data_IF_895119995086
#
_entry.id   IF_895119995086
#
_cell.length_a   1.000
_cell.length_b   1.000
_cell.length_c   1.000
_cell.angle_alpha   90.00
_cell.angle_beta   90.00
_cell.angle_gamma   90.00
#
_symmetry.space_group_name_H-M   'P 1'
#
loop_
_entity.id
_entity.type
_entity.pdbx_description
1 polymer ?
#
# COMPACT_ATOMS: atom_id res chain seq x y z
N UNK A 1 -18.61 2.70 26.71
CA UNK A 1 -19.61 2.84 25.78
C UNK A 1 -20.69 2.85 26.04
N UNK A 2 -21.30 3.86 25.72
CA UNK A 2 -22.92 3.62 26.73
C UNK A 2 -24.02 4.06 25.71
N UNK A 3 -23.70 2.48 24.51
CA UNK A 3 -25.01 2.56 23.50
C UNK A 3 -26.31 2.87 24.19
N UNK A 4 -27.07 2.88 25.46
CA UNK A 4 -28.07 3.14 25.72
C UNK A 4 -28.02 4.32 26.39
N UNK A 5 -27.53 5.37 26.83
CA UNK A 5 -27.32 6.64 26.50
C UNK A 5 -27.76 7.04 25.38
N UNK A 6 -26.59 6.96 24.27
CA UNK A 6 -26.79 7.25 22.64
C UNK A 6 -28.22 6.98 22.04
N UNK A 7 -28.84 5.71 22.28
CA UNK A 7 -30.36 5.32 22.08
C UNK A 7 -31.29 6.65 22.64
N UNK A 8 -30.99 6.70 23.71
CA UNK A 8 -32.05 7.79 24.72
C UNK A 8 -32.02 8.77 23.80
N UNK A 9 -30.77 9.30 23.17
CA UNK A 9 -30.53 10.88 23.41
C UNK A 9 -31.26 10.63 21.50
N UNK A 10 -30.74 10.32 20.72
CA UNK A 10 -31.33 9.59 19.21
C UNK A 10 -32.84 9.97 18.77
N UNK A 11 -33.09 9.02 19.71
CA UNK A 11 -35.18 8.78 20.07
C UNK A 11 -35.37 9.69 20.76
N UNK A 12 -35.04 10.80 21.07
CA UNK A 12 -35.46 11.65 21.92
C UNK A 12 -35.71 13.10 20.77
N UNK A 13 -34.38 13.26 19.92
CA UNK A 13 -33.80 13.81 19.08
C UNK A 13 -35.06 13.88 17.94
N UNK A 14 -35.65 12.73 17.16
CA UNK A 14 -36.33 12.33 16.11
C UNK A 14 -38.53 12.41 16.81
N UNK A 15 -37.88 12.59 18.47
CA UNK A 15 -39.39 13.12 18.92
C UNK A 15 -39.90 11.61 18.78
N UNK A 16 -39.87 10.45 19.52
CA UNK A 16 -40.16 8.94 19.40
C UNK A 16 -40.01 8.83 21.04
N UNK A 17 -41.68 8.13 21.40
CA UNK A 17 -41.84 7.10 23.07
C UNK A 17 -41.11 6.27 22.70
N UNK A 18 -40.41 5.33 23.90
CA UNK A 18 -40.10 4.29 23.57
C UNK A 18 -41.05 3.15 23.43
N UNK A 19 -42.00 3.45 23.81
CA UNK A 19 -43.40 2.12 23.07
C UNK A 19 -43.28 2.53 21.44
N UNK A 20 -43.17 3.60 20.89
CA UNK A 20 -43.23 3.85 19.36
C UNK A 20 -41.83 2.94 18.77
N UNK A 21 -40.81 3.50 19.07
CA UNK A 21 -39.36 3.03 18.66
C UNK A 21 -39.58 1.51 19.10
N UNK A 22 -40.09 0.82 20.05
CA UNK A 22 -40.30 -0.85 20.25
C UNK A 22 -41.30 -1.25 19.40
N UNK A 23 -42.34 -0.90 18.94
CA UNK A 23 -43.23 -0.84 17.62
C UNK A 23 -42.34 -0.98 16.59
N UNK A 24 -41.70 -0.04 15.93
CA UNK A 24 -40.98 -0.01 14.88
C UNK A 24 -39.92 -0.96 14.36
N UNK A 25 -39.27 -1.55 15.25
CA UNK A 25 -37.91 -2.59 15.28
C UNK A 25 -38.84 -3.67 16.19
N UNK A 26 -39.73 -3.74 16.29
CA UNK A 26 -40.35 -4.95 16.82
C UNK A 26 -39.85 -5.79 18.31
N UNK A 27 -39.90 -4.91 19.06
CA UNK A 27 -39.32 -4.86 20.50
C UNK A 27 -40.35 -4.45 21.29
N UNK A 28 -40.26 -4.81 22.63
CA UNK A 28 -41.13 -4.18 24.10
C UNK A 28 -40.55 -2.59 24.15
N UNK A 29 -41.30 -1.94 24.74
CA UNK A 29 -41.16 -0.91 25.44
C UNK A 29 -40.14 -0.96 26.60
N UNK A 30 -40.85 -2.24 27.32
CA UNK A 30 -39.26 -2.46 28.38
C UNK A 30 -38.06 -3.17 27.95
N UNK A 31 -37.94 -3.35 26.54
CA UNK A 31 -36.55 -3.89 26.12
C UNK A 31 -36.11 -2.53 25.96
N UNK A 32 -36.74 -1.53 25.12
CA UNK A 32 -36.17 -0.19 25.04
C UNK A 32 -35.22 0.58 26.27
N UNK A 33 -36.54 -0.06 27.19
CA UNK A 33 -35.91 0.67 28.84
C UNK A 33 -34.51 0.29 29.21
N UNK A 34 -34.74 -1.05 29.07
CA UNK A 34 -33.54 -1.60 29.90
C UNK A 34 -32.09 -1.31 28.76
N UNK A 35 -32.02 -0.83 27.41
CA UNK A 35 -31.17 -0.54 26.78
C UNK A 35 -30.56 0.88 27.22
N UNK A 36 -31.73 1.92 27.19
CA UNK A 36 -31.63 3.17 27.51
C UNK A 36 -30.72 2.86 29.08
N UNK A 37 -30.62 2.40 30.29
CA UNK A 37 -30.58 2.23 30.95
C UNK A 37 -29.32 1.34 31.83
N UNK A 38 -29.20 0.82 30.13
CA UNK A 38 -27.62 0.23 30.90
C UNK A 38 -27.95 -1.35 30.97
N UNK A 39 -29.00 -1.44 31.26
CA UNK A 39 -29.28 -3.11 32.03
C UNK A 39 -28.92 -4.27 31.37
N UNK A 40 -29.39 -4.38 30.07
CA UNK A 40 -29.42 -4.49 28.98
C UNK A 40 -28.85 -4.36 27.67
N UNK A 41 -28.17 -5.22 26.94
CA UNK A 41 -27.77 -4.59 25.47
C UNK A 41 -29.05 -4.64 24.18
N UNK A 42 -29.24 -4.05 22.97
CA UNK A 42 -29.42 -4.28 22.17
C UNK A 42 -28.87 -5.88 21.49
N UNK A 43 -29.77 -6.94 20.81
CA UNK A 43 -29.49 -7.72 20.38
C UNK A 43 -28.52 -7.57 18.51
N UNK A 44 -27.66 -8.02 18.28
CA UNK A 44 -26.81 -7.74 17.70
C UNK A 44 -27.57 -7.66 16.40
N UNK A 45 -28.11 -8.35 16.07
CA UNK A 45 -29.76 -8.65 14.63
C UNK A 45 -30.28 -7.37 14.63
N UNK A 46 -30.57 -6.72 16.22
CA UNK A 46 -31.47 -5.86 15.73
C UNK A 46 -30.67 -4.38 15.30
N UNK A 47 -29.51 -4.31 15.49
CA UNK A 47 -28.90 -3.04 15.19
C UNK A 47 -29.16 -2.36 13.94
N UNK A 48 -29.40 -3.13 12.54
CA UNK A 48 -29.42 -2.93 11.47
C UNK A 48 -30.92 -1.89 11.60
N UNK A 49 -32.02 -2.58 12.10
CA UNK A 49 -33.47 -1.81 12.63
C UNK A 49 -33.22 -0.75 12.93
N UNK A 50 -32.40 -0.03 14.13
CA UNK A 50 -32.45 0.59 15.58
C UNK A 50 -31.76 1.83 14.45
N UNK A 51 -30.39 1.31 13.70
CA UNK A 51 -30.29 2.55 13.00
C UNK A 51 -30.44 3.07 12.26
N UNK A 52 -31.52 2.38 11.53
CA UNK A 52 -32.30 2.83 10.19
C UNK A 52 -33.05 3.85 10.92
N UNK A 53 -33.89 3.24 12.08
CA UNK A 53 -35.33 4.13 12.44
C UNK A 53 -34.84 5.43 13.46
N UNK A 54 -33.53 5.38 13.97
CA UNK A 54 -32.58 6.52 14.57
C UNK A 54 -32.41 7.25 13.55
N UNK A 55 -32.04 7.05 12.11
CA UNK A 55 -31.47 8.05 11.35
C UNK A 55 -29.82 7.96 11.26
N UNK A 56 -29.01 7.33 11.85
CA UNK A 56 -27.69 7.13 12.17
C UNK A 56 -27.13 6.27 11.48
N UNK A 57 -25.69 5.45 11.71
CA UNK A 57 -24.83 4.80 11.11
C UNK A 57 -24.90 3.84 12.12
N UNK A 58 -24.46 2.70 12.21
CA UNK A 58 -24.39 1.51 13.24
C UNK A 58 -22.81 2.34 13.87
N UNK A 59 -21.81 3.06 13.07
CA UNK A 59 -20.95 3.17 13.90
C UNK A 59 -21.14 5.02 15.29
N UNK A 60 -22.13 5.66 14.63
CA UNK A 60 -23.03 6.67 15.25
C UNK A 60 -23.32 6.36 16.48
N UNK A 61 -24.39 5.00 16.26
CA UNK A 61 -25.33 4.23 17.28
C UNK A 61 -24.04 4.09 18.40
N UNK A 62 -22.82 3.57 18.18
CA UNK A 62 -21.84 2.92 19.47
C UNK A 62 -20.88 4.03 19.56
N UNK A 63 -21.01 5.40 19.14
CA UNK A 63 -20.21 6.51 19.53
C UNK A 63 -18.58 6.49 19.33
N UNK A 64 -18.40 5.75 17.95
CA UNK A 64 -17.11 5.66 17.92
C UNK A 64 -16.56 7.01 17.27
N UNK A 65 -15.27 7.32 18.37
CA UNK A 65 -14.47 7.90 18.06
C UNK A 65 -14.00 8.63 16.32
N UNK A 66 -13.43 9.93 16.18
CA UNK A 66 -13.14 9.77 15.39
C UNK A 66 -11.78 8.76 14.63
N UNK A 67 -11.11 8.91 16.22
CA UNK A 67 -9.98 7.83 15.61
C UNK A 67 -10.48 6.59 15.58
N UNK A 68 -10.96 5.90 16.05
CA UNK A 68 -11.57 4.80 16.04
C UNK A 68 -12.62 4.19 14.87
N UNK A 69 -13.03 5.59 13.97
CA UNK A 69 -13.61 5.86 12.98
C UNK A 69 -12.10 5.46 11.46
N UNK A 70 -11.38 6.25 11.39
CA UNK A 70 -9.85 6.25 10.84
C UNK A 70 -9.77 4.85 10.69
N UNK A 71 -9.32 4.42 12.04
CA UNK A 71 -8.29 3.12 12.21
C UNK A 71 -8.92 2.14 11.62
N UNK A 72 -10.41 2.16 11.56
CA UNK A 72 -11.20 0.76 11.12
C UNK A 72 -11.09 1.50 9.47
N UNK A 73 -11.07 2.31 8.90
CA UNK A 73 -10.67 2.92 7.52
C UNK A 73 -9.07 2.27 7.27
N UNK A 74 -8.59 2.18 7.94
CA UNK A 74 -6.81 2.29 7.46
C UNK A 74 -7.10 0.78 7.30
N UNK A 75 -7.64 -0.14 8.09
CA UNK A 75 -7.50 -1.95 8.43
C UNK A 75 -8.26 -2.20 6.91
N UNK A 76 -9.45 -1.89 7.05
CA UNK A 76 -10.38 -2.35 5.79
C UNK A 76 -9.93 -2.18 4.41
N UNK A 77 -9.10 -1.00 3.79
CA UNK A 77 -8.26 -0.90 3.27
C UNK A 77 -7.15 -1.81 2.52
N UNK A 78 -6.48 -2.15 3.76
CA UNK A 78 -5.39 -3.09 4.04
C UNK A 78 -6.12 -4.91 3.81
N UNK A 79 -7.25 -4.81 4.07
CA UNK A 79 -7.79 -5.92 3.99
C UNK A 79 -8.92 -6.51 2.74
N UNK A 80 -9.92 -5.73 2.32
CA UNK A 80 -10.77 -6.20 1.41
C UNK A 80 -10.29 -5.50 0.78
N UNK A 81 -10.61 -6.55 -0.96
CA UNK A 81 -10.58 -6.03 -2.12
C UNK A 81 -11.07 -5.27 -3.09
N UNK A 82 -12.60 -5.06 -2.23
CA UNK A 82 -13.00 -3.91 -3.35
C UNK A 82 -14.43 -3.51 -2.22
N UNK A 83 -14.67 -2.10 -2.44
CA UNK A 83 -15.80 -1.24 -1.37
C UNK A 83 -16.83 -1.20 -2.32
N UNK A 84 -18.22 -1.52 -1.84
CA UNK A 84 -19.29 -1.58 -2.40
C UNK A 84 -19.86 0.24 -2.63
N UNK A 85 -20.36 0.61 -3.75
CA UNK A 85 -20.09 2.15 -3.81
C UNK A 85 -20.53 2.92 -2.50
N UNK A 86 -21.95 2.27 -2.02
CA UNK A 86 -22.39 2.99 -0.80
C UNK A 86 -21.13 3.43 0.21
N UNK A 87 -20.38 2.05 0.61
CA UNK A 87 -19.03 2.61 1.56
C UNK A 87 -18.48 3.21 0.96
N UNK A 88 -18.08 3.26 -0.36
CA UNK A 88 -16.70 3.91 -1.14
C UNK A 88 -17.14 5.87 -0.31
N UNK A 89 -18.25 5.63 -0.57
CA UNK A 89 -18.67 7.29 -0.24
C UNK A 89 -18.66 7.95 1.01
N UNK A 90 -19.57 6.52 2.03
CA UNK A 90 -19.62 6.92 3.52
C UNK A 90 -17.93 7.29 4.08
N UNK A 91 -16.77 6.43 3.09
CA UNK A 91 -15.57 7.12 3.63
C UNK A 91 -15.16 8.42 3.04
N UNK A 92 -15.52 8.31 2.35
CA UNK A 92 -14.91 9.64 1.28
C UNK A 92 -15.46 10.63 2.07
N UNK A 93 -17.18 10.77 2.23
CA UNK A 93 -17.47 12.40 3.35
C UNK A 93 -16.88 12.22 4.39
N UNK A 94 -16.66 10.88 5.01
CA UNK A 94 -16.60 11.25 6.47
C UNK A 94 -15.04 11.84 6.17
N UNK A 95 -14.19 10.86 5.87
CA UNK A 95 -13.02 11.88 5.69
C UNK A 95 -12.85 13.15 5.34
N UNK A 96 -13.68 13.91 3.85
CA UNK A 96 -13.94 15.09 3.74
C UNK A 96 -14.07 16.07 4.95
N UNK A 97 -14.88 15.75 5.85
CA UNK A 97 -15.45 16.19 6.89
C UNK A 97 -14.22 16.42 7.82
N UNK A 98 -13.35 15.68 7.99
CA UNK A 98 -12.76 15.69 8.55
C UNK A 98 -10.95 16.27 8.44
N UNK A 99 -11.04 16.46 7.00
CA UNK A 99 -10.04 17.40 6.66
C UNK A 99 -10.07 18.79 7.34
N UNK A 100 -11.03 19.54 7.56
CA UNK A 100 -11.39 20.89 8.12
C UNK A 100 -11.51 20.56 9.44
N UNK A 101 -11.74 19.53 10.30
CA UNK A 101 -11.90 19.52 11.71
C UNK A 101 -10.74 18.97 12.41
N UNK A 102 -9.87 17.67 12.16
CA UNK A 102 -9.46 17.32 12.02
C UNK A 102 -7.90 17.70 12.48
N UNK A 103 -6.89 17.38 13.39
CA UNK A 103 -5.65 17.80 13.68
C UNK A 103 -4.58 17.93 12.97
N UNK A 104 -4.30 16.39 12.30
CA UNK A 104 -3.58 15.99 11.54
C UNK A 104 -3.74 15.85 10.34
N UNK A 105 -4.11 17.12 9.35
CA UNK A 105 -4.40 16.97 8.24
C UNK A 105 -3.76 15.99 7.53
N UNK A 106 -2.52 15.82 7.24
CA UNK A 106 -1.87 14.97 6.66
C UNK A 106 -2.35 13.53 6.67
N UNK A 107 -2.97 13.12 7.91
CA UNK A 107 -3.11 11.52 7.77
C UNK A 107 -4.38 11.40 7.23
N UNK A 108 -5.45 12.23 7.36
CA UNK A 108 -6.77 12.97 6.74
C UNK A 108 -6.07 12.46 4.96
N UNK A 109 -5.49 13.54 4.62
CA UNK A 109 -5.10 13.42 3.06
C UNK A 109 -4.38 12.32 2.58
N UNK A 110 -3.31 11.51 3.31
CA UNK A 110 -3.04 10.17 3.30
C UNK A 110 -3.88 8.77 3.15
N UNK A 111 -5.05 9.33 3.79
CA UNK A 111 -6.51 7.72 3.78
C UNK A 111 -7.01 8.30 2.83
N UNK A 112 -7.48 9.68 2.14
CA UNK A 112 -8.05 9.75 1.01
C UNK A 112 -7.31 9.35 -0.41
N UNK A 113 -5.82 9.82 -0.37
CA UNK A 113 -5.09 9.10 -1.27
C UNK A 113 -5.67 7.49 -1.51
N UNK A 114 -4.98 6.78 -0.04
CA UNK A 114 -5.37 5.32 -0.13
C UNK A 114 -6.68 4.77 -0.49
N UNK A 115 -7.42 5.29 0.10
CA UNK A 115 -8.71 5.14 -0.66
C UNK A 115 -9.14 4.88 -1.66
N UNK A 116 -9.24 6.39 -3.01
CA UNK A 116 -8.75 6.36 -4.09
C UNK A 116 -7.98 5.57 -4.45
N UNK A 117 -7.18 5.49 -4.13
CA UNK A 117 -5.76 3.95 -4.71
C UNK A 117 -6.50 2.77 -4.82
N UNK A 118 -7.32 2.50 -3.80
CA UNK A 118 -7.84 0.93 -3.60
C UNK A 118 -8.99 0.86 -4.28
N UNK A 119 -9.72 2.03 -4.75
CA UNK A 119 -10.76 1.79 -5.84
C UNK A 119 -10.38 1.78 -7.38
N UNK A 120 -8.83 2.57 -7.78
CA UNK A 120 -8.65 2.47 -9.05
C UNK A 120 -7.56 1.14 -9.08
N UNK A 121 -7.56 0.79 -8.07
CA UNK A 121 -6.69 -0.76 -8.10
C UNK A 121 -7.89 -1.64 -8.45
N UNK A 122 -8.85 -1.72 -7.86
CA UNK A 122 -9.79 -2.80 -8.43
C UNK A 122 -10.44 -2.51 -9.42
N UNK A 123 -10.66 -0.87 -10.40
CA UNK A 123 -11.25 -0.79 -11.14
C UNK A 123 -10.23 -1.05 -12.67
N UNK A 124 -8.46 -0.95 -12.51
CA UNK A 124 -7.73 -1.38 -13.02
C UNK A 124 -7.39 -3.10 -13.32
N UNK A 125 -8.10 -4.15 -12.47
CA UNK A 125 -7.93 -5.39 -12.37
C UNK A 125 -9.73 -5.81 -12.98
N UNK A 126 -10.57 -4.89 -13.29
CA UNK A 126 -11.72 -5.31 -14.12
C UNK A 126 -11.56 -4.66 -15.04
N UNK A 127 -10.54 -3.83 -15.76
CA UNK A 127 -10.02 -2.81 -17.09
C UNK A 127 -8.55 -4.65 -17.54
N UNK A 128 -8.21 -4.87 -16.98
CA UNK A 128 -7.41 -5.87 -17.19
C UNK A 128 -7.77 -7.13 -17.37
N UNK A 129 -8.83 -7.44 -16.67
CA UNK A 129 -9.59 -8.88 -16.76
C UNK A 129 -10.51 -9.05 -18.20
N UNK A 130 -11.10 -7.84 -18.57
CA UNK A 130 -12.07 -7.66 -19.81
C UNK A 130 -11.24 -7.18 -20.91
N UNK A 131 -10.30 -6.25 -20.74
CA UNK A 131 -9.43 -6.77 -22.05
C UNK A 131 -8.50 -7.44 -22.61
N UNK A 132 -7.76 -8.39 -21.87
CA UNK A 132 -7.52 -9.64 -21.73
C UNK A 132 -8.44 -10.82 -22.54
N UNK A 133 -10.00 -10.76 -22.08
CA UNK A 133 -10.53 -11.87 -22.72
C UNK A 133 -10.77 -11.15 -24.13
N UNK A 134 -10.83 -9.64 -24.06
CA UNK A 134 -11.34 -8.68 -26.02
C UNK A 134 -10.12 -9.34 -26.27
N UNK A 135 -8.99 -9.11 -26.34
CA UNK A 135 -7.76 -9.40 -26.97
C UNK A 135 -7.86 -11.03 -27.24
N UNK A 136 -8.25 -11.80 -26.77
CA UNK A 136 -8.27 -13.35 -26.91
C UNK A 136 -9.12 -13.57 -28.04
N UNK A 137 -10.18 -13.00 -28.49
CA UNK A 137 -11.29 -12.89 -29.28
C UNK A 137 -10.77 -11.82 -30.54
N UNK A 138 -10.53 -10.97 -30.46
CA UNK A 138 -9.73 -10.10 -31.74
C UNK A 138 -8.50 -9.50 -31.49
N UNK A 139 -7.47 -9.94 -31.73
CA UNK A 139 -6.42 -10.02 -31.06
C UNK A 139 -5.90 -8.81 -32.14
N UNK A 140 -6.36 -8.24 -33.35
CA UNK A 140 -6.05 -7.08 -34.46
C UNK A 140 -6.63 -6.01 -33.73
N UNK A 141 -7.47 -5.95 -32.83
CA UNK A 141 -7.93 -4.51 -32.32
C UNK A 141 -7.62 -3.64 -31.23
N UNK A 142 -6.75 -2.65 -31.98
CA UNK A 142 -6.02 -1.65 -30.73
C UNK A 142 -6.11 -1.52 -29.55
N UNK A 143 -7.72 -1.02 -29.41
CA UNK A 143 -7.96 -0.17 -28.12
C UNK A 143 -7.80 -1.18 -26.89
N UNK A 144 -7.87 -2.88 -27.20
CA UNK A 144 -8.00 -3.19 -25.40
C UNK A 144 -6.46 -3.56 -25.29
N UNK A 145 -5.72 -3.66 -26.45
CA UNK A 145 -4.25 -3.67 -26.22
C UNK A 145 -3.85 -2.54 -25.28
N UNK A 146 -4.06 -0.98 -25.66
CA UNK A 146 -3.72 -0.17 -25.07
C UNK A 146 -4.49 0.00 -23.65
N UNK A 147 -5.78 -0.70 -23.62
CA UNK A 147 -6.19 -0.62 -22.18
C UNK A 147 -5.48 -1.51 -21.13
N UNK A 148 -5.14 -2.53 -21.43
CA UNK A 148 -4.16 -3.62 -20.84
C UNK A 148 -2.97 -2.94 -20.46
N UNK A 149 -2.04 -2.58 -21.20
CA UNK A 149 -0.84 -2.26 -20.87
C UNK A 149 -0.77 -0.72 -20.34
N UNK A 150 -1.89 -0.12 -19.88
CA UNK A 150 -2.41 0.65 -18.89
C UNK A 150 -2.46 0.18 -18.06
N UNK A 151 -3.79 -0.76 -17.81
CA UNK A 151 -4.32 -1.53 -16.27
C UNK A 151 -2.77 -2.19 -15.53
N UNK A 152 -2.41 -2.70 -16.30
CA UNK A 152 -1.32 -3.68 -15.65
C UNK A 152 0.30 -3.04 -15.74
N UNK A 153 0.28 -1.64 -15.93
CA UNK A 153 1.59 -0.77 -15.26
C UNK A 153 2.71 -1.24 -17.04
N UNK A 154 2.15 -1.95 -17.44
CA UNK A 154 3.70 -2.45 -18.22
C UNK A 154 3.81 -1.02 -19.62
N UNK A 155 4.71 -1.29 -19.98
CA UNK A 155 5.49 -0.03 -21.02
C UNK A 155 4.72 -0.19 -22.12
N UNK A 156 4.69 1.25 -22.45
CA UNK A 156 4.18 2.44 -23.56
C UNK A 156 5.41 2.28 -24.21
N UNK A 157 5.35 2.21 -25.46
CA UNK A 157 6.25 2.56 -26.88
C UNK A 157 5.89 3.97 -27.06
N UNK A 158 5.00 4.76 -26.36
CA UNK A 158 5.06 6.16 -26.82
C UNK A 158 5.42 6.94 -25.34
N UNK A 159 6.39 7.69 -25.75
CA UNK A 159 7.22 8.53 -24.86
C UNK A 159 6.85 9.75 -23.76
N UNK A 160 5.68 10.37 -25.18
CA UNK A 160 4.90 11.30 -24.62
C UNK A 160 3.63 10.60 -23.59
N UNK A 161 3.53 9.59 -23.96
CA UNK A 161 2.70 8.60 -22.52
C UNK A 161 3.36 8.02 -21.56
N UNK A 162 5.03 7.52 -21.30
CA UNK A 162 5.82 7.32 -20.74
C UNK A 162 6.49 8.24 -19.48
N UNK A 163 6.67 9.46 -20.05
CA UNK A 163 7.61 10.49 -19.27
C UNK A 163 6.53 10.59 -17.98
N UNK A 164 7.83 11.23 -17.28
CA UNK A 164 7.28 11.33 -15.66
C UNK A 164 8.08 13.15 -15.51
N UNK A 165 7.63 13.57 -16.46
CA UNK A 165 7.76 15.11 -16.22
C UNK A 165 7.21 15.94 -15.11
N UNK A 166 5.63 15.68 -14.88
CA UNK A 166 5.25 16.24 -13.82
C UNK A 166 5.56 15.91 -12.52
N UNK A 167 6.03 14.48 -12.56
CA UNK A 167 6.35 14.04 -11.10
C UNK A 167 7.48 14.16 -10.36
N UNK A 168 8.61 14.70 -11.60
CA UNK A 168 9.74 15.19 -11.26
C UNK A 168 9.84 16.76 -11.68
N UNK A 169 8.66 17.39 -11.74
CA UNK A 169 9.19 18.86 -11.58
C UNK A 169 7.75 18.89 -10.06
N UNK A 170 7.19 18.41 -10.26
CA UNK A 170 6.93 18.13 -8.23
C UNK A 170 7.71 18.36 -7.42
N UNK A 171 8.37 16.88 -7.45
CA UNK A 171 9.73 16.61 -6.24
C UNK A 171 10.79 17.67 -6.60
N UNK A 172 11.01 18.13 -7.80
CA UNK A 172 11.45 19.56 -7.60
C UNK A 172 11.45 20.87 -6.47
N UNK A 173 9.95 20.93 -6.83
CA UNK A 173 9.65 21.64 -5.99
C UNK A 173 9.37 21.90 -4.40
N UNK A 174 9.16 20.11 -4.29
CA UNK A 174 9.37 19.95 -2.78
C UNK A 174 10.35 19.94 -2.33
N UNK A 175 11.45 19.64 -3.12
CA UNK A 175 13.49 20.02 -2.36
C UNK A 175 13.30 21.02 -2.79
N UNK A 176 13.06 22.36 -3.04
CA UNK A 176 13.23 23.82 -3.01
C UNK A 176 12.93 24.14 -1.79
N UNK A 177 11.62 23.74 -1.38
CA UNK A 177 10.80 24.44 -0.74
C UNK A 177 11.66 24.19 0.62
N UNK A 178 12.47 24.96 1.11
CA UNK A 178 13.07 25.19 2.16
C UNK A 178 12.28 25.39 3.41
N UNK A 179 10.57 25.37 3.81
CA UNK A 179 10.33 26.15 4.57
C UNK A 179 9.22 24.92 5.16
N UNK A 180 9.10 24.45 4.84
CA UNK A 180 7.57 22.80 5.26
C UNK A 180 8.72 22.05 5.28
N UNK A 181 10.00 21.00 4.29
CA UNK A 181 10.21 20.13 4.62
C UNK A 181 11.87 19.67 5.67
N UNK A 182 11.66 19.18 6.75
CA UNK A 182 13.18 19.01 7.10
C UNK A 182 13.97 18.19 6.20
N UNK A 183 15.57 18.88 6.16
CA UNK A 183 16.28 18.63 5.27
C UNK A 183 16.67 16.83 5.14
N UNK A 184 15.74 15.99 4.53
CA UNK A 184 15.37 14.59 4.89
C UNK A 184 15.98 14.19 2.96
N UNK A 185 16.67 12.94 2.90
CA UNK A 185 17.28 12.48 1.21
C UNK A 185 15.71 11.34 0.75
N UNK A 186 14.79 11.13 1.39
CA UNK A 186 13.68 10.63 0.81
C UNK A 186 13.01 11.71 -0.39
N UNK A 187 12.91 12.69 -0.07
CA UNK A 187 12.18 13.40 -2.07
C UNK A 187 13.57 13.42 -2.59
N UNK A 188 14.61 13.21 -2.73
CA UNK A 188 15.76 13.62 -3.32
C UNK A 188 15.55 11.76 -4.17
N UNK A 189 15.32 10.83 -3.54
CA UNK A 189 15.31 8.77 -3.94
C UNK A 189 14.34 9.33 -4.78
N UNK A 190 13.32 9.80 -5.12
CA UNK A 190 11.86 9.44 -6.29
C UNK A 190 12.14 10.04 -6.74
N UNK A 191 12.74 11.39 -6.77
CA UNK A 191 13.47 12.71 -7.65
C UNK A 191 14.06 11.73 -8.63
N UNK A 192 15.25 11.28 -8.59
CA UNK A 192 16.49 10.75 -8.80
C UNK A 192 15.97 9.55 -10.00
N UNK A 193 15.02 8.57 -8.89
CA UNK A 193 14.79 7.53 -9.94
C UNK A 193 13.73 7.28 -10.77
N UNK A 194 12.74 8.85 -10.98
CA UNK A 194 12.23 9.61 -11.65
C UNK A 194 12.81 10.18 -13.38
N UNK A 195 13.98 10.29 -12.78
CA UNK A 195 14.95 11.31 -14.05
C UNK A 195 15.96 10.02 -14.55
N UNK A 196 15.98 8.99 -13.38
CA UNK A 196 16.67 7.99 -14.35
C UNK A 196 16.05 7.27 -15.13
N UNK A 197 14.78 7.14 -14.97
CA UNK A 197 13.95 6.54 -15.78
C UNK A 197 13.57 6.90 -17.17
N UNK A 198 13.46 8.04 -16.88
CA UNK A 198 13.06 9.31 -18.31
C UNK A 198 14.94 9.34 -18.79
N UNK A 199 15.34 8.77 -19.08
CA UNK A 199 17.25 8.83 -19.06
C UNK A 199 17.30 9.83 -19.10
N UNK A 200 17.35 10.96 -18.18
CA UNK A 200 17.15 12.32 -17.98
C UNK A 200 18.64 12.51 -16.86
N UNK A 201 19.82 11.47 -16.92
CA UNK A 201 21.13 11.38 -16.38
C UNK A 201 21.82 12.07 -15.67
N UNK A 202 21.76 13.40 -16.39
CA UNK A 202 22.61 14.58 -15.64
C UNK A 202 22.19 15.44 -14.75
N UNK A 203 20.58 15.40 -14.52
CA UNK A 203 19.94 15.96 -13.64
C UNK A 203 19.96 15.07 -12.53
N UNK A 204 20.01 13.50 -12.82
CA UNK A 204 20.45 12.57 -11.80
C UNK A 204 21.68 12.70 -11.12
N UNK A 205 22.56 12.79 -11.61
CA UNK A 205 23.88 12.76 -11.19
C UNK A 205 24.30 14.32 -10.39
N UNK A 206 23.22 15.97 -10.35
CA UNK A 206 22.97 17.00 -9.87
C UNK A 206 22.58 16.35 -8.85
N UNK A 207 21.18 15.68 -8.63
CA UNK A 207 20.85 15.88 -7.65
C UNK A 207 21.20 14.91 -6.65
N UNK A 208 21.59 13.90 -7.29
CA UNK A 208 22.34 12.29 -5.93
C UNK A 208 23.66 13.25 -5.25
N UNK A 209 24.19 14.23 -6.00
CA UNK A 209 25.32 15.15 -5.20
C UNK A 209 24.97 15.83 -4.11
N UNK A 210 23.72 16.59 -4.29
CA UNK A 210 23.15 16.99 -3.39
C UNK A 210 22.26 16.15 -2.22
N UNK A 211 21.94 14.98 -2.50
CA UNK A 211 21.31 14.28 -1.53
C UNK A 211 22.66 13.56 -1.00
N UNK A 212 23.48 13.26 -1.26
CA UNK A 212 24.68 12.31 -0.49
C UNK A 212 25.01 13.10 0.30
N UNK A 213 24.72 14.47 0.45
CA UNK A 213 25.85 15.75 2.19
C UNK A 213 24.24 15.64 2.35
N UNK A 214 23.24 14.96 2.72
CA UNK A 214 22.20 15.34 3.53
C UNK A 214 22.41 14.45 4.63
N UNK A 215 21.99 14.68 6.52
CA UNK A 215 22.47 13.70 7.55
C UNK A 215 22.08 12.47 7.49
N UNK A 216 21.02 12.07 6.74
CA UNK A 216 20.19 11.00 7.16
C UNK A 216 20.52 9.56 5.62
N UNK A 217 21.43 10.20 4.68
CA UNK A 217 21.65 9.88 3.85
C UNK A 217 22.29 8.47 3.82
N UNK A 218 22.08 7.76 3.27
CA UNK A 218 22.86 6.20 3.20
C UNK A 218 24.23 6.07 2.10
N UNK A 219 25.45 6.12 2.79
CA UNK A 219 26.54 6.41 1.65
C UNK A 219 26.50 5.29 0.67
N UNK A 220 26.18 3.58 1.09
CA UNK A 220 25.69 2.51 -0.30
C UNK A 220 25.15 3.14 -1.23
N UNK A 221 24.22 4.21 -1.37
CA UNK A 221 23.06 4.24 -2.45
C UNK A 221 24.06 5.32 -3.07
N UNK A 222 24.83 6.05 -3.27
CA UNK A 222 25.94 6.43 -4.26
C UNK A 222 26.36 5.48 -5.48
N UNK A 223 26.62 4.35 -4.90
CA UNK A 223 27.35 3.65 -6.22
C UNK A 223 26.61 2.83 -6.91
N UNK A 224 25.25 3.01 -6.27
CA UNK A 224 23.94 2.06 -6.73
C UNK A 224 23.28 3.11 -7.52
N UNK A 225 23.20 4.20 -7.26
CA UNK A 225 22.23 5.29 -8.42
C UNK A 225 23.11 5.59 -9.59
N UNK A 226 24.73 5.49 -9.13
CA UNK A 226 26.11 5.73 -10.42
C UNK A 226 25.91 4.66 -11.00
N UNK A 227 25.66 3.41 -10.75
CA UNK A 227 24.99 2.32 -11.68
C UNK A 227 24.09 2.28 -12.48
N UNK A 228 22.81 2.52 -11.70
CA UNK A 228 21.95 2.96 -12.35
C UNK A 228 21.50 4.18 -13.42
N UNK A 229 22.25 5.04 -13.06
CA UNK A 229 22.66 5.97 -14.20
C UNK A 229 23.41 5.51 -15.45
N UNK A 230 24.09 4.66 -14.94
CA UNK A 230 25.12 4.03 -16.17
C UNK A 230 24.51 3.00 -17.05
N UNK A 231 23.54 2.67 -16.73
CA UNK A 231 22.67 1.30 -17.18
C UNK A 231 22.00 2.10 -18.27
N UNK A 232 21.04 3.42 -17.85
CA UNK A 232 20.39 4.52 -18.50
C UNK A 232 21.16 5.11 -19.38
N UNK A 233 22.29 5.16 -19.04
CA UNK A 233 23.05 5.61 -20.75
C UNK A 233 23.61 4.04 -21.74
N UNK A 234 23.17 3.14 -21.21
CA UNK A 234 23.64 2.32 -22.19
C UNK A 234 25.08 1.60 -21.77
N UNK A 235 25.57 1.80 -20.69
CA UNK A 235 27.44 1.80 -20.17
C UNK A 235 27.18 0.65 -19.29
N UNK A 236 26.59 -0.92 -19.65
CA UNK A 236 26.55 -1.65 -18.77
C UNK A 236 27.71 -2.04 -17.99
N UNK A 237 28.91 -2.41 -19.08
CA UNK A 237 30.23 -2.49 -18.26
C UNK A 237 30.52 -1.87 -17.36
N UNK A 238 30.16 0.04 -17.51
CA UNK A 238 30.81 0.42 -16.32
C UNK A 238 30.06 0.32 -15.21
N UNK A 239 28.44 0.24 -15.17
CA UNK A 239 27.54 -0.28 -14.07
C UNK A 239 27.97 -1.47 -13.62
N UNK A 240 28.62 -2.23 -13.99
CA UNK A 240 28.88 -3.75 -13.34
C UNK A 240 30.15 -3.32 -12.76
N UNK A 241 31.36 -2.32 -13.18
CA UNK A 241 32.22 -2.11 -12.67
C UNK A 241 32.43 -1.55 -11.59
N UNK A 242 31.46 -0.58 -11.35
CA UNK A 242 30.85 0.52 -9.95
C UNK A 242 30.02 -0.55 -8.67
N UNK A 243 29.60 -1.74 -9.38
CA UNK A 243 29.07 -2.52 -8.46
C UNK A 243 29.80 -3.00 -7.62
N UNK A 244 30.71 -3.84 -8.24
CA UNK A 244 31.65 -4.75 -7.59
C UNK A 244 32.96 -4.06 -7.08
N UNK A 245 32.90 -3.08 -7.72
CA UNK A 245 34.09 -2.08 -6.38
C UNK A 245 33.33 -1.83 -5.49
N UNK A 246 32.37 -1.21 -5.60
CA UNK A 246 31.14 -1.41 -3.92
C UNK A 246 31.00 -2.53 -3.31
N UNK A 247 30.85 -3.78 -3.70
CA UNK A 247 30.67 -4.69 -3.23
C UNK A 247 32.24 -5.10 -1.99
N UNK A 248 33.40 -4.25 -2.33
CA UNK A 248 34.44 -4.32 -1.65
C UNK A 248 34.46 -3.77 0.21
N UNK A 249 33.94 -2.82 -0.11
CA UNK A 249 33.39 -1.42 0.97
C UNK A 249 32.01 -1.73 1.68
N UNK A 250 31.16 -2.55 1.25
CA UNK A 250 29.92 -2.52 1.43
C UNK A 250 29.51 -4.53 1.63
N UNK A 251 30.41 -5.18 1.45
CA UNK A 251 30.45 -6.58 1.58
C UNK A 251 28.89 -7.39 2.61
N UNK A 252 29.43 -6.54 3.92
CA UNK A 252 28.30 -7.07 5.21
C UNK A 252 27.09 -6.11 4.91
N UNK A 253 27.01 -5.11 4.63
CA UNK A 253 25.79 -4.08 4.55
C UNK A 253 24.76 -4.62 3.74
N UNK A 254 23.71 -5.27 4.75
CA UNK A 254 22.41 -5.78 4.11
C UNK A 254 20.80 -5.09 3.24
N UNK A 255 21.36 -3.96 3.45
CA UNK A 255 20.74 -2.91 2.39
C UNK A 255 21.84 -2.60 1.41
N UNK A 256 23.11 -2.79 1.22
CA UNK A 256 24.08 -2.81 0.17
C UNK A 256 23.79 -4.31 -0.58
N UNK A 257 23.58 -5.13 0.02
CA UNK A 257 23.23 -6.45 -0.45
C UNK A 257 21.98 -6.24 -1.53
N UNK A 258 21.00 -5.99 -0.65
CA UNK A 258 19.78 -5.85 -1.23
C UNK A 258 19.58 -5.27 -2.76
N UNK A 259 20.24 -4.02 -2.64
CA UNK A 259 20.46 -3.00 -3.56
C UNK A 259 21.18 -4.19 -4.80
N UNK A 260 22.40 -5.16 -4.80
CA UNK A 260 22.85 -5.90 -5.56
C UNK A 260 22.04 -6.75 -6.33
N UNK A 261 21.05 -7.68 -5.59
CA UNK A 261 20.16 -8.17 -5.72
C UNK A 261 19.02 -7.46 -6.70
N UNK A 262 19.05 -6.53 -6.42
CA UNK A 262 17.65 -5.53 -7.50
C UNK A 262 18.35 -4.99 -8.89
N UNK A 263 19.81 -4.74 -8.28
CA UNK A 263 20.49 -4.74 -10.08
C UNK A 263 20.51 -5.64 -10.77
N UNK A 264 21.06 -7.02 -10.62
CA UNK A 264 21.19 -7.85 -11.37
C UNK A 264 19.70 -8.36 -11.76
N UNK A 265 18.36 -8.43 -11.04
CA UNK A 265 17.05 -8.60 -11.11
C UNK A 265 16.46 -7.67 -12.57
N UNK A 266 17.48 -6.49 -12.68
CA UNK A 266 17.00 -5.68 -13.36
C UNK A 266 17.66 -6.02 -14.94
N UNK A 267 18.79 -6.42 -14.65
CA UNK A 267 19.92 -6.93 -15.84
C UNK A 267 19.03 -8.59 -16.36
N UNK A 268 17.85 -8.90 -15.28
CA UNK A 268 17.27 -10.58 -15.45
C UNK A 268 18.85 -11.26 -15.14
N UNK A 269 19.48 -11.18 -14.85
CA UNK A 269 20.47 -12.03 -14.13
C UNK A 269 19.81 -12.66 -12.71
N UNK A 270 18.76 -13.87 -12.63
CA UNK A 270 18.43 -13.56 -12.01
C UNK A 270 18.91 -14.81 -10.57
N UNK A 271 19.59 -15.48 -11.15
CA UNK A 271 20.30 -16.75 -10.39
C UNK A 271 21.34 -15.57 -9.37
N UNK A 272 21.89 -14.71 -9.99
CA UNK A 272 22.73 -13.68 -8.52
C UNK A 272 21.89 -13.10 -7.87
N UNK A 273 20.93 -12.33 -9.10
CA UNK A 273 19.97 -11.67 -7.76
C UNK A 273 19.07 -12.99 -6.39
N UNK A 274 18.35 -13.44 -6.87
CA UNK A 274 18.34 -14.88 -6.00
C UNK A 274 19.61 -15.15 -4.82
N UNK A 275 20.70 -14.94 -5.55
CA UNK A 275 21.75 -15.22 -4.51
C UNK A 275 22.26 -13.84 -3.42
N UNK A 276 22.34 -12.85 -3.99
CA UNK A 276 22.45 -11.32 -3.04
C UNK A 276 20.93 -11.00 -2.09
N UNK A 277 19.82 -11.91 -2.73
CA UNK A 277 18.53 -11.34 -1.46
C UNK A 277 18.97 -12.40 -0.62
N UNK A 278 19.38 -13.92 -1.08
CA UNK A 278 19.86 -14.42 0.45
C UNK A 278 21.03 -14.21 1.06
N UNK A 279 21.90 -13.23 0.31
CA UNK A 279 22.95 -12.74 1.51
C UNK A 279 22.99 -11.35 2.30
N UNK A 280 21.30 -10.63 1.74
CA UNK A 280 20.62 -9.28 2.33
C UNK A 280 19.96 -9.86 3.22
N UNK A 281 19.56 -11.14 3.38
CA UNK A 281 17.98 -11.74 4.03
C UNK A 281 19.33 -12.32 5.74
N UNK A 282 20.36 -12.95 5.28
CA UNK A 282 21.21 -13.42 6.18
C UNK A 282 21.81 -12.82 7.09
N UNK A 283 22.80 -11.23 6.12
CA UNK A 283 22.82 -10.24 7.06
C UNK A 283 22.27 -9.33 7.78
N UNK A 284 20.89 -9.62 7.67
CA UNK A 284 20.05 -9.10 8.60
C UNK A 284 19.65 -9.88 10.03
N UNK A 285 20.46 -11.25 10.03
CA UNK A 285 19.79 -11.87 10.73
C UNK A 285 20.21 -12.02 12.25
N UNK A 286 20.78 -10.74 12.69
CA UNK A 286 20.88 -10.33 13.54
C UNK A 286 20.46 -8.83 14.68
N UNK A 287 19.33 -8.59 13.43
CA UNK A 287 18.14 -7.52 13.79
C UNK A 287 16.60 -8.62 13.62
N UNK A 288 15.71 -8.04 15.04
CA UNK A 288 14.47 -8.82 14.82
C UNK A 288 13.36 -7.57 15.05
N UNK A 289 12.53 -7.42 14.66
CA UNK A 289 12.05 -8.36 13.03
C UNK A 289 12.85 -7.88 12.16
N UNK A 290 13.21 -9.01 11.29
CA UNK A 290 13.69 -8.87 9.30
C UNK A 290 12.72 -8.10 9.02
N UNK A 291 12.86 -7.51 8.10
CA UNK A 291 12.38 -6.88 6.87
C UNK A 291 11.91 -7.91 6.15
N UNK A 292 10.99 -8.33 5.40
CA UNK A 292 10.88 -9.37 4.03
C UNK A 292 10.83 -9.00 2.77
N UNK A 293 11.09 -7.81 2.24
CA UNK A 293 11.29 -7.62 1.12
C UNK A 293 12.62 -8.24 0.22
N UNK A 294 13.99 -9.10 0.85
CA UNK A 294 14.38 -9.59 0.59
C UNK A 294 13.37 -10.98 0.01
N UNK A 295 12.73 -11.49 1.09
CA UNK A 295 12.11 -12.75 0.26
C UNK A 295 10.83 -12.50 -0.90
N UNK A 296 10.37 -11.40 -0.87
CA UNK A 296 9.14 -11.44 -1.65
C UNK A 296 10.12 -10.89 -3.10
N UNK A 297 11.55 -10.87 -3.31
CA UNK A 297 12.07 -10.94 -4.21
C UNK A 297 12.32 -11.91 -4.80
N UNK A 298 12.76 -12.60 -4.12
CA UNK A 298 13.02 -14.13 -4.07
C UNK A 298 11.47 -14.94 -4.77
N UNK A 299 10.73 -14.70 -4.22
CA UNK A 299 9.55 -15.04 -4.50
C UNK A 299 8.93 -14.81 -5.81
N UNK A 300 9.43 -13.33 -6.36
CA UNK A 300 8.81 -12.71 -7.63
C UNK A 300 10.30 -13.71 -8.50
N UNK A 301 11.55 -13.53 -8.30
CA UNK A 301 12.32 -14.12 -9.54
C UNK A 301 12.12 -15.56 -9.40
N UNK A 302 11.38 -16.54 -8.46
CA UNK A 302 10.97 -17.94 -8.79
C UNK A 302 9.67 -17.82 -9.30
N UNK A 303 9.05 -17.10 -9.55
CA UNK A 303 7.78 -16.61 -10.15
C UNK A 303 7.64 -16.24 -11.97
N UNK A 304 9.02 -15.68 -11.65
CA UNK A 304 9.71 -15.49 -13.20
C UNK A 304 10.30 -16.48 -14.00
N UNK A 305 10.81 -17.19 -13.14
CA UNK A 305 11.44 -18.55 -13.38
C UNK A 305 10.61 -19.50 -14.22
N UNK A 306 9.37 -19.57 -13.37
CA UNK A 306 7.95 -20.93 -12.99
C UNK A 306 8.70 -21.82 -12.20
N UNK A 307 9.35 -21.43 -11.56
CA UNK A 307 9.76 -22.62 -10.50
C UNK A 307 8.85 -22.33 -9.08
N UNK A 308 7.49 -22.77 -9.20
CA UNK A 308 6.34 -22.62 -8.31
C UNK A 308 6.72 -23.21 -6.94
N UNK A 309 7.49 -24.43 -7.05
CA UNK A 309 7.62 -25.42 -5.73
C UNK A 309 8.81 -24.14 -5.16
N UNK A 310 9.62 -23.88 -5.76
CA UNK A 310 10.73 -22.74 -4.84
C UNK A 310 9.80 -21.68 -3.94
N UNK A 311 9.11 -20.79 -5.44
CA UNK A 311 8.22 -19.60 -4.56
C UNK A 311 7.22 -20.33 -3.40
N UNK A 312 5.99 -21.10 -3.57
CA UNK A 312 5.95 -21.77 -2.22
C UNK A 312 6.68 -21.82 -1.41
N UNK A 313 8.28 -22.41 -1.36
CA UNK A 313 9.17 -22.44 0.14
C UNK A 313 9.37 -21.23 0.12
N UNK A 314 9.48 -20.09 -0.29
CA UNK A 314 9.79 -18.74 -0.09
C UNK A 314 8.44 -18.21 0.44
N UNK A 315 7.26 -18.36 -0.02
CA UNK A 315 6.30 -17.52 1.15
C UNK A 315 6.03 -18.28 2.10
N UNK A 316 6.76 -19.55 2.18
CA UNK A 316 5.97 -20.47 3.77
C UNK A 316 7.52 -19.74 4.67
N UNK A 317 8.66 -19.36 3.84
CA UNK A 317 9.42 -18.59 4.83
C UNK A 317 9.09 -17.32 5.32
N UNK A 318 8.12 -16.22 4.53
CA UNK A 318 8.12 -15.13 4.86
C UNK A 318 6.42 -14.73 5.42
N UNK A 319 5.35 -15.95 5.37
CA UNK A 319 4.84 -16.13 6.93
C UNK A 319 5.27 -16.72 8.09
N UNK A 320 6.48 -17.55 7.71
CA UNK A 320 6.82 -17.73 9.36
C UNK A 320 7.40 -16.90 10.05
N UNK A 321 8.31 -15.81 9.17
CA UNK A 321 9.00 -14.61 9.67
C UNK A 321 7.67 -13.57 10.36
N UNK A 322 6.89 -13.28 9.07
CA UNK A 322 6.38 -12.18 9.98
C UNK A 322 4.97 -12.81 11.52
N UNK A 323 4.79 -14.18 11.29
CA UNK A 323 4.51 -14.84 12.83
C UNK A 323 5.60 -14.72 13.72
N UNK A 324 6.88 -15.05 13.13
CA UNK A 324 7.60 -15.34 14.51
C UNK A 324 8.28 -13.79 14.94
N UNK A 325 8.60 -13.43 13.53
CA UNK A 325 9.24 -12.14 14.28
C UNK A 325 8.56 -10.79 14.39
N UNK A 326 7.77 -10.31 13.97
CA UNK A 326 6.79 -9.31 13.72
C UNK A 326 5.35 -9.67 14.49
N UNK A 327 5.33 -11.16 15.16
CA UNK A 327 4.23 -11.31 15.79
C UNK A 327 2.86 -11.06 15.16
N UNK A 328 3.05 -11.37 13.72
CA UNK A 328 1.49 -10.92 13.08
C UNK A 328 0.96 -12.15 13.02
N UNK A 329 -0.61 -12.07 13.29
CA UNK A 329 -1.62 -13.43 13.08
C UNK A 329 -2.14 -13.74 11.91
N UNK A 330 -2.97 -14.82 11.74
CA UNK A 330 -3.44 -15.11 10.30
C UNK A 330 -4.34 -14.31 9.97
N UNK A 331 -4.78 -13.02 10.55
CA UNK A 331 -6.01 -12.22 10.08
C UNK A 331 -5.55 -10.71 10.34
N UNK A 332 -4.23 -11.02 9.93
CA UNK A 332 -3.07 -9.63 9.67
C UNK A 332 -3.33 -9.34 8.03
N UNK A 333 -3.62 -8.02 7.60
CA UNK A 333 -3.67 -7.72 6.15
C UNK A 333 -1.95 -8.69 5.83
N UNK A 334 -1.08 -8.55 5.97
CA UNK A 334 0.27 -8.75 5.60
C UNK A 334 0.62 -10.38 4.91
N UNK A 335 -0.10 -11.12 6.16
CA UNK A 335 0.03 -12.68 6.41
C UNK A 335 -1.26 -13.01 5.26
N UNK A 336 -2.35 -12.39 5.35
CA UNK A 336 -3.58 -12.96 4.07
C UNK A 336 -3.39 -12.59 3.16
N UNK A 337 -2.25 -11.46 2.46
CA UNK A 337 -2.12 -11.72 1.06
C UNK A 337 -0.88 -12.44 0.88
N UNK A 338 0.28 -12.71 1.86
CA UNK A 338 1.19 -13.89 1.62
C UNK A 338 0.15 -15.24 1.37
N UNK A 339 -0.54 -15.64 1.89
CA UNK A 339 -1.29 -16.49 2.10
C UNK A 339 -2.18 -16.70 0.44
N UNK A 340 -2.68 -15.53 0.09
CA UNK A 340 -3.59 -15.44 -0.88
C UNK A 340 -2.51 -16.12 -2.34
N UNK A 341 -1.26 -14.97 -2.45
CA UNK A 341 -0.44 -15.68 -3.15
C UNK A 341 0.55 -16.25 -3.27
N UNK A 342 0.85 -17.21 -2.01
CA UNK A 342 0.94 -19.01 -1.88
C UNK A 342 -0.35 -19.69 -2.72
N UNK A 343 -1.43 -19.31 -1.67
CA UNK A 343 -2.70 -20.41 -2.78
C UNK A 343 -3.34 -19.93 -3.79
N UNK A 344 -2.58 -19.19 -4.68
CA UNK A 344 -2.80 -19.38 -6.24
C UNK A 344 -2.19 -20.05 -6.92
N UNK A 345 -0.39 -20.46 -6.07
CA UNK A 345 0.27 -21.17 -6.65
C UNK A 345 0.04 -22.97 -7.01
N UNK A 346 -1.10 -22.68 -5.81
CA UNK A 346 -1.38 -24.37 -5.35
C UNK A 346 -2.82 -24.58 -6.68
N UNK A 347 -2.17 -25.50 -7.43
CA UNK A 347 -3.26 -25.78 -8.49
C UNK A 347 -3.90 -27.02 -8.28
#
# INVERSE_FOLDING_TARGET
MDIGNKIKQLRQRIGVTQEQLGERIGVSAQSISKWETGVTMPDITLLPSLSGELGVTIDELFDLSVEQKLQRIERRIEVEEDFSDDVFYEYEDMLKIQLDEYEDKRRILSLLAQLYHHRAQTCLGKVSKYAREAILIAPEVKDCQWLLQKSDGATSWDWNCANHTDVIDFYKRVIENDTVIPKTPLPYYYLIDNLIADHRTRGAEEYLDRCSRLPAYRPFLTPVYKAHIALAEYDEKRADGIMESALVEFAADGGFLFEMAQYYACKCEYDKAVEYYERSWDAESGKKPRYTDALEGIATVYLIKNDTEKAIKTYDRLIDCLKSEWGCKDDDAVVIDALRKKKALIK
#
